data_IF_431865884534
#
_entry.id   IF_431865884534
#
_cell.length_a   1.000
_cell.length_b   1.000
_cell.length_c   1.000
_cell.angle_alpha   90.00
_cell.angle_beta   90.00
_cell.angle_gamma   90.00
#
_symmetry.space_group_name_H-M   'P 1'
#
loop_
_entity.id
_entity.type
_entity.pdbx_description
1 polymer ?
#
# COMPACT_ATOMS: atom_id res chain seq x y z
N UNK A 1 -10.65 18.09 2.52
CA UNK A 1 -10.82 18.01 0.90
C UNK A 1 -11.25 16.71 0.82
N UNK A 2 -12.52 16.50 -0.23
CA UNK A 2 -12.81 14.96 -0.78
C UNK A 2 -12.22 15.02 -2.37
N UNK A 3 -11.13 14.29 -2.45
CA UNK A 3 -11.21 13.74 -3.78
C UNK A 3 -12.21 11.96 -3.94
N UNK A 4 -13.00 12.33 -4.37
CA UNK A 4 -13.77 11.21 -4.60
C UNK A 4 -13.18 11.40 -6.48
N UNK A 5 -12.23 10.34 -6.93
CA UNK A 5 -12.18 9.99 -8.24
C UNK A 5 -13.01 8.64 -8.73
N UNK A 6 -14.34 9.17 -9.61
CA UNK A 6 -14.74 8.09 -10.10
C UNK A 6 -14.05 7.39 -10.91
N UNK A 7 -13.02 6.84 -11.18
CA UNK A 7 -12.95 6.29 -12.73
C UNK A 7 -13.57 4.99 -13.34
N UNK A 8 -14.45 6.08 -14.56
CA UNK A 8 -15.13 5.19 -14.94
C UNK A 8 -14.93 5.14 -16.33
N UNK A 9 -14.46 3.56 -17.04
CA UNK A 9 -14.17 3.44 -17.86
C UNK A 9 -12.81 2.76 -18.76
N UNK A 10 -13.28 0.91 -18.55
CA UNK A 10 -12.30 0.24 -19.37
C UNK A 10 -12.88 -0.01 -20.92
N UNK A 11 -12.07 0.68 -21.38
CA UNK A 11 -11.93 -0.50 -23.06
C UNK A 11 -11.17 -1.36 -22.79
N UNK A 12 -11.98 -2.40 -23.02
CA UNK A 12 -11.49 -3.77 -23.33
C UNK A 12 -11.20 -3.51 -24.96
N UNK A 13 -9.73 -3.87 -25.37
CA UNK A 13 -9.37 -4.38 -27.10
C UNK A 13 -8.88 -5.70 -26.56
N UNK A 14 -9.24 -6.40 -27.62
CA UNK A 14 -9.10 -7.73 -27.39
C UNK A 14 -7.99 -8.55 -28.17
N UNK A 15 -6.84 -7.77 -28.20
CA UNK A 15 -5.18 -8.02 -28.35
C UNK A 15 -4.62 -8.43 -27.51
N UNK A 16 -3.73 -9.46 -27.65
CA UNK A 16 -2.57 -10.11 -27.09
C UNK A 16 -1.63 -8.91 -26.70
N UNK A 17 -2.47 -8.23 -25.48
CA UNK A 17 -1.46 -7.44 -25.35
C UNK A 17 -0.38 -7.91 -23.80
N UNK A 18 1.15 -7.01 -24.36
CA UNK A 18 1.96 -7.44 -23.68
C UNK A 18 2.37 -6.54 -23.02
N UNK A 19 2.28 -6.50 -21.43
CA UNK A 19 2.24 -5.88 -20.49
C UNK A 19 3.88 -5.51 -20.77
N UNK A 20 4.33 -6.40 -20.97
CA UNK A 20 6.40 -6.20 -20.69
C UNK A 20 6.91 -4.99 -21.67
N UNK A 21 5.97 -4.83 -22.98
CA UNK A 21 6.41 -3.72 -23.92
C UNK A 21 6.21 -2.15 -23.54
N UNK A 22 5.18 -2.00 -22.54
CA UNK A 22 4.59 -0.83 -22.40
C UNK A 22 5.65 -0.69 -21.00
N UNK A 23 6.12 -1.33 -19.95
CA UNK A 23 6.94 -1.18 -19.03
C UNK A 23 7.86 -0.24 -19.17
N UNK A 24 8.99 -1.09 -20.54
CA UNK A 24 10.51 -0.21 -20.56
C UNK A 24 10.30 1.51 -21.04
N UNK A 25 9.30 1.74 -21.63
CA UNK A 25 9.48 2.80 -22.26
C UNK A 25 8.93 4.03 -20.67
N UNK A 26 8.00 3.25 -19.94
CA UNK A 26 7.37 4.09 -18.71
C UNK A 26 8.63 4.18 -17.70
N UNK A 27 9.54 2.62 -17.58
CA UNK A 27 10.53 2.52 -16.57
C UNK A 27 11.52 3.48 -16.83
N UNK A 28 11.86 4.14 -18.12
CA UNK A 28 12.85 5.32 -19.27
C UNK A 28 12.54 6.47 -18.66
N UNK A 29 11.39 6.35 -18.54
CA UNK A 29 10.78 7.92 -18.21
C UNK A 29 11.50 8.44 -16.97
N UNK A 30 11.69 7.51 -15.91
CA UNK A 30 12.15 7.54 -14.44
C UNK A 30 10.79 8.55 -13.80
N UNK A 31 9.79 8.98 -14.24
CA UNK A 31 8.85 9.62 -14.09
C UNK A 31 8.01 9.52 -12.52
N UNK A 32 7.85 7.83 -12.64
CA UNK A 32 7.08 7.29 -11.95
C UNK A 32 5.57 7.11 -11.71
N UNK A 33 5.28 6.53 -10.90
CA UNK A 33 3.28 6.72 -10.75
C UNK A 33 2.91 7.66 -10.38
N UNK A 34 3.80 8.83 -9.04
CA UNK A 34 3.12 9.96 -8.97
C UNK A 34 2.96 11.25 -9.78
N UNK A 35 4.06 10.99 -10.69
CA UNK A 35 3.88 11.82 -11.79
C UNK A 35 2.83 11.57 -12.75
N UNK A 36 2.60 10.72 -12.65
CA UNK A 36 1.39 10.10 -13.58
C UNK A 36 0.47 10.25 -13.15
N UNK A 37 0.30 10.49 -12.13
CA UNK A 37 -1.33 10.59 -11.27
C UNK A 37 -1.09 12.39 -10.72
N UNK A 38 -0.01 12.92 -10.67
CA UNK A 38 -0.20 14.83 -11.01
C UNK A 38 -0.42 15.07 -12.28
N UNK A 39 0.02 14.41 -13.82
CA UNK A 39 -0.29 14.77 -14.20
C UNK A 39 -1.66 14.74 -15.12
N UNK A 40 -2.77 14.62 -14.32
CA UNK A 40 -4.04 14.76 -14.54
C UNK A 40 -4.54 13.92 -15.16
N UNK A 41 -3.98 12.68 -16.07
CA UNK A 41 -4.36 11.85 -17.07
C UNK A 41 -5.87 11.16 -16.91
N UNK A 42 -6.45 10.92 -17.91
CA UNK A 42 -7.84 10.78 -17.78
C UNK A 42 -8.32 9.51 -17.76
N UNK A 43 -7.34 8.55 -18.17
CA UNK A 43 -7.03 7.02 -17.85
C UNK A 43 -6.53 6.73 -17.61
N UNK A 44 -6.60 5.23 -16.51
CA UNK A 44 -5.26 4.91 -15.59
C UNK A 44 -5.00 3.86 -17.26
N UNK A 45 -3.45 3.92 -17.22
CA UNK A 45 -2.66 3.11 -18.66
C UNK A 45 -2.50 1.53 -18.07
N UNK A 46 -3.07 0.48 -19.81
CA UNK A 46 -2.96 -0.23 -19.50
C UNK A 46 -2.19 -1.45 -18.91
N UNK A 47 -1.15 -0.62 -18.37
CA UNK A 47 0.15 -1.01 -17.77
C UNK A 47 -0.10 -1.66 -16.52
N UNK A 48 -0.85 -0.69 -15.51
CA UNK A 48 -1.46 -0.68 -14.47
C UNK A 48 -3.12 -1.74 -14.38
N UNK A 49 -3.45 -2.22 -15.25
CA UNK A 49 -4.91 -2.83 -15.57
C UNK A 49 -4.17 -4.09 -15.21
N UNK A 50 -5.03 -4.95 -14.04
CA UNK A 50 -4.99 -6.30 -14.07
C UNK A 50 -5.85 -7.23 -14.82
N UNK A 51 -5.74 -8.12 -15.85
CA UNK A 51 -6.22 -8.87 -15.85
C UNK A 51 -7.09 -9.55 -15.62
N UNK A 52 -8.43 -9.68 -15.65
CA UNK A 52 -9.77 -10.11 -15.16
C UNK A 52 -9.50 -11.79 -14.28
N UNK A 53 -8.75 -12.82 -14.79
CA UNK A 53 -8.46 -13.80 -14.54
C UNK A 53 -7.60 -13.40 -13.30
N UNK A 54 -6.65 -12.73 -13.13
CA UNK A 54 -6.16 -12.26 -11.82
C UNK A 54 -6.93 -11.64 -11.25
N UNK A 55 -7.86 -10.76 -11.30
CA UNK A 55 -8.83 -9.90 -10.82
C UNK A 55 -9.70 -10.65 -10.03
N UNK A 56 -10.10 -11.73 -10.79
CA UNK A 56 -11.88 -12.92 -9.89
C UNK A 56 -10.54 -12.98 -8.80
N UNK A 57 -9.74 -13.35 -8.41
CA UNK A 57 -9.23 -14.01 -6.97
C UNK A 57 -9.05 -13.24 -6.38
N UNK A 58 -8.81 -12.09 -6.42
CA UNK A 58 -9.10 -10.90 -5.31
C UNK A 58 -10.49 -9.94 -5.23
N UNK A 59 -11.06 -10.69 -6.16
CA UNK A 59 -13.04 -10.31 -5.83
C UNK A 59 -14.03 -11.40 -5.19
N UNK A 60 -13.32 -11.65 -4.27
CA UNK A 60 -13.97 -12.63 -3.56
C UNK A 60 -14.72 -11.34 -2.70
N UNK A 61 -16.36 -11.73 -3.12
CA UNK A 61 -17.38 -10.89 -2.70
C UNK A 61 -16.83 -10.77 -0.93
N UNK A 62 -17.23 -9.79 -0.32
CA UNK A 62 -16.79 -9.51 0.49
C UNK A 62 -18.26 -9.60 1.63
N UNK A 63 -18.15 -11.52 1.95
CA UNK A 63 -18.58 -11.68 2.97
C UNK A 63 -18.11 -10.93 3.92
N UNK A 64 -18.93 -10.66 4.41
CA UNK A 64 -18.76 -9.56 6.28
C UNK A 64 -18.29 -10.44 7.26
N UNK A 65 -17.81 -11.49 6.90
CA UNK A 65 -16.97 -12.01 7.89
C UNK A 65 -15.61 -11.35 8.38
N UNK A 66 -16.52 -10.88 9.97
CA UNK A 66 -15.85 -9.89 10.83
C UNK A 66 -14.65 -9.97 11.50
N UNK A 67 -13.85 -10.59 10.24
CA UNK A 67 -12.34 -10.49 10.09
C UNK A 67 -11.38 -9.63 10.57
N UNK A 68 -11.40 -8.85 11.87
CA UNK A 68 -10.46 -8.11 12.71
C UNK A 68 -9.08 -8.54 12.81
N UNK A 69 -8.46 -7.32 11.64
CA UNK A 69 -7.02 -7.82 12.00
C UNK A 69 -6.49 -7.88 13.98
N UNK A 70 -5.79 -8.98 14.24
CA UNK A 70 -5.41 -8.89 16.09
C UNK A 70 -4.63 -7.44 15.88
N UNK A 71 -5.03 -6.94 17.13
CA UNK A 71 -4.24 -5.74 17.91
C UNK A 71 -3.66 -5.79 18.94
N UNK A 72 -2.08 -5.93 19.24
CA UNK A 72 -1.63 -6.19 20.66
C UNK A 72 -1.16 -5.51 21.00
N UNK A 73 -1.61 -4.80 22.45
CA UNK A 73 -1.11 -4.42 23.19
C UNK A 73 0.13 -4.48 24.07
N UNK A 74 1.29 -3.84 24.10
CA UNK A 74 2.54 -3.34 24.35
C UNK A 74 2.50 -2.85 25.97
N UNK A 75 1.42 -2.18 26.30
CA UNK A 75 1.66 -1.83 27.40
C UNK A 75 2.22 -2.81 28.60
N UNK A 76 2.92 -2.52 29.56
CA UNK A 76 3.65 -3.17 30.27
C UNK A 76 4.31 -4.56 30.48
N UNK A 77 4.90 -4.48 28.49
CA UNK A 77 5.62 -5.51 28.28
C UNK A 77 6.74 -5.62 28.75
N UNK A 78 7.49 -4.78 28.93
CA UNK A 78 8.74 -4.54 29.89
C UNK A 78 8.79 -5.11 31.25
N UNK A 79 7.80 -5.18 31.72
CA UNK A 79 7.33 -5.58 32.97
C UNK A 79 6.50 -7.09 33.51
N UNK A 80 5.08 -6.61 33.89
CA UNK A 80 4.64 -7.88 33.88
C UNK A 80 3.92 -9.15 33.24
N UNK A 81 3.38 -7.95 31.51
CA UNK A 81 2.92 -8.64 30.65
C UNK A 81 3.58 -8.82 29.86
N UNK A 82 5.37 -9.11 30.15
CA UNK A 82 5.67 -9.76 28.78
C UNK A 82 5.47 -11.46 28.05
N UNK A 83 4.97 -12.50 29.20
CA UNK A 83 4.67 -13.77 28.74
C UNK A 83 3.53 -13.76 28.29
N UNK A 84 2.42 -12.92 28.45
CA UNK A 84 1.01 -12.56 27.60
C UNK A 84 0.91 -12.30 25.95
N UNK A 85 1.97 -10.98 26.01
CA UNK A 85 2.16 -10.29 24.84
C UNK A 85 3.09 -11.22 23.88
N UNK A 86 4.22 -11.85 24.35
CA UNK A 86 4.56 -12.80 23.11
C UNK A 86 3.91 -14.31 22.99
N UNK A 87 2.82 -14.38 23.65
CA UNK A 87 1.92 -15.29 23.43
C UNK A 87 0.25 -14.96 22.67
N UNK A 88 0.23 -13.78 22.77
CA UNK A 88 -0.45 -12.83 21.65
C UNK A 88 0.04 -12.83 20.25
N UNK A 89 1.61 -12.38 20.34
CA UNK A 89 2.78 -12.47 19.09
C UNK A 89 2.13 -13.66 18.55
N UNK A 90 2.57 -14.90 19.18
CA UNK A 90 2.66 -16.13 18.58
C UNK A 90 1.66 -16.29 17.92
N UNK A 91 0.44 -16.58 18.79
CA UNK A 91 -1.24 -16.89 18.59
C UNK A 91 -1.66 -16.06 17.47
N UNK A 92 -1.37 -14.93 17.01
CA UNK A 92 -1.59 -13.61 15.78
C UNK A 92 -0.39 -13.87 14.56
N UNK A 93 0.55 -14.55 14.78
CA UNK A 93 1.37 -14.93 13.92
C UNK A 93 1.24 -16.24 13.25
N UNK A 94 0.26 -17.50 14.04
CA UNK A 94 -0.11 -18.46 14.01
C UNK A 94 -1.28 -18.47 12.82
N UNK A 95 -2.11 -17.88 13.29
CA UNK A 95 -3.45 -17.70 12.47
C UNK A 95 -3.75 -16.49 11.88
N UNK A 96 -2.41 -15.76 11.69
CA UNK A 96 -2.92 -14.60 10.63
C UNK A 96 -1.84 -14.00 10.32
N UNK A 97 -0.93 -14.36 10.73
CA UNK A 97 1.09 -14.10 10.05
C UNK A 97 0.80 -12.50 9.61
N UNK A 98 -0.07 -11.72 10.37
CA UNK A 98 0.10 -10.34 10.60
C UNK A 98 -0.58 -9.76 11.78
N UNK A 99 -0.42 -8.82 12.36
CA UNK A 99 -1.09 -7.95 13.34
C UNK A 99 -0.82 -6.64 13.38
N UNK A 100 -1.35 -5.88 14.31
CA UNK A 100 -1.29 -4.28 14.40
C UNK A 100 -0.65 -4.08 16.14
N UNK A 101 0.60 -3.53 16.09
CA UNK A 101 0.72 -3.17 17.97
C UNK A 101 0.35 -1.69 18.25
N UNK A 102 0.27 -1.40 19.33
CA UNK A 102 -0.13 -0.47 19.81
C UNK A 102 0.77 -0.18 21.76
N UNK A 103 0.95 0.86 21.59
CA UNK A 103 1.68 1.46 22.71
C UNK A 103 3.00 0.55 23.31
N UNK A 104 3.29 0.21 21.48
CA UNK A 104 5.14 0.34 21.25
C UNK A 104 6.04 0.95 22.17
N UNK A 105 5.57 2.01 22.70
CA UNK A 105 6.60 2.81 23.12
C UNK A 105 7.66 3.48 22.22
N UNK A 106 7.46 3.93 20.97
CA UNK A 106 7.87 5.01 20.03
C UNK A 106 6.79 5.79 20.28
N UNK A 107 7.44 7.25 20.51
CA UNK A 107 6.95 8.85 20.57
C UNK A 107 5.75 8.60 19.05
N UNK A 108 4.61 9.03 19.41
CA UNK A 108 4.06 9.56 17.89
C UNK A 108 5.13 10.48 16.96
N UNK A 109 5.29 11.55 17.42
CA UNK A 109 5.95 12.53 16.94
C UNK A 109 6.90 11.71 15.78
N UNK A 110 7.96 10.80 16.33
CA UNK A 110 8.60 9.85 15.45
C UNK A 110 8.30 9.44 14.36
N UNK A 111 6.91 8.56 14.49
CA UNK A 111 6.19 8.12 13.67
C UNK A 111 5.42 9.12 12.30
N UNK A 112 5.08 10.23 12.91
CA UNK A 112 4.90 11.82 12.51
C UNK A 112 5.80 12.45 11.37
N UNK A 113 7.05 12.49 11.80
CA UNK A 113 8.20 12.84 11.48
C UNK A 113 8.92 11.73 10.44
N UNK A 114 8.97 10.78 10.35
CA UNK A 114 8.99 9.63 9.37
C UNK A 114 8.27 9.66 7.94
N UNK A 115 6.65 9.79 8.25
CA UNK A 115 6.03 9.95 7.17
C UNK A 115 5.95 11.57 6.53
N UNK A 116 6.23 12.62 7.43
CA UNK A 116 6.37 14.05 6.86
C UNK A 116 7.39 14.07 5.82
N UNK A 117 8.91 13.21 6.29
CA UNK A 117 9.82 13.34 5.75
C UNK A 117 9.41 12.29 3.88
N UNK A 118 9.41 11.02 4.23
CA UNK A 118 7.99 10.16 2.99
C UNK A 118 7.59 11.13 1.94
N UNK A 119 6.94 11.95 2.83
CA UNK A 119 5.98 13.03 2.09
C UNK A 119 6.83 13.89 1.37
N UNK A 120 7.56 14.76 2.13
CA UNK A 120 9.06 15.60 1.31
C UNK A 120 9.70 14.85 0.44
N UNK A 121 10.48 14.33 0.68
CA UNK A 121 10.87 13.12 -0.33
C UNK A 121 10.27 13.01 -1.71
N UNK A 122 8.90 12.57 -1.64
CA UNK A 122 8.05 12.38 -2.62
C UNK A 122 7.70 13.06 -3.55
N UNK A 123 7.48 14.86 -2.99
CA UNK A 123 7.13 15.94 -3.47
C UNK A 123 7.95 17.30 -3.99
N UNK A 124 9.49 16.22 -3.79
CA UNK A 124 10.69 16.70 -4.19
C UNK A 124 10.50 16.87 -5.97
N UNK A 125 11.26 17.61 -6.61
CA UNK A 125 11.79 17.86 -8.17
C UNK A 125 11.93 16.27 -8.78
N UNK A 126 11.97 15.59 -9.77
CA UNK A 126 12.39 14.47 -9.76
C UNK A 126 14.01 13.93 -10.34
N UNK A 127 14.43 15.39 -10.29
CA UNK A 127 16.28 15.28 -11.09
C UNK A 127 16.70 15.07 -9.41
N UNK A 128 16.16 15.74 -8.28
CA UNK A 128 16.84 15.72 -6.77
C UNK A 128 16.75 14.38 -6.44
N UNK A 129 15.49 13.78 -6.72
CA UNK A 129 15.44 12.05 -6.32
C UNK A 129 16.87 11.11 -6.88
N UNK A 130 16.88 11.13 -7.86
CA UNK A 130 17.65 10.78 -9.12
C UNK A 130 19.45 10.86 -8.30
N UNK A 131 19.62 11.60 -7.29
CA UNK A 131 20.72 11.94 -6.79
C UNK A 131 21.26 11.29 -5.53
N UNK A 132 20.02 11.18 -4.95
CA UNK A 132 19.78 10.37 -3.68
C UNK A 132 20.27 8.69 -3.88
#
# INVERSE_FOLDING_TARGET
MKIVAIFSGVKRDGSNYDQAKEVKPFDETKAGVKELGDSGVPMIPRLFIRSSEKAQKSSSKSSNSGLQVPTIDFEGFGSSRRVEVVNEIRKASENWGFFKVVNHGIPASVADEMLAGAIRFHEEPQELKLIL
#
